data_IF_677059854978
#
_entry.id   IF_677059854978
#
_cell.length_a   1.000
_cell.length_b   1.000
_cell.length_c   1.000
_cell.angle_alpha   90.00
_cell.angle_beta   90.00
_cell.angle_gamma   90.00
#
_symmetry.space_group_name_H-M   'P 1'
#
loop_
_entity.id
_entity.type
_entity.pdbx_description
1 polymer ?
#
# COMPACT_ATOMS: atom_id res chain seq x y z
N UNK A 1 5.36 -57.21 7.20
CA UNK A 1 6.84 -58.02 8.55
C UNK A 1 7.40 -56.86 9.02
N UNK A 2 7.04 -56.71 10.65
CA UNK A 2 7.34 -56.13 11.90
C UNK A 2 7.88 -54.47 11.35
N UNK A 3 7.60 -53.35 12.67
CA UNK A 3 7.25 -53.88 13.90
C UNK A 3 6.85 -52.05 14.18
N UNK A 4 5.57 -52.20 14.86
CA UNK A 4 5.51 -51.51 15.79
C UNK A 4 6.72 -51.00 17.19
N UNK A 5 6.97 -49.97 17.58
CA UNK A 5 6.89 -49.77 18.81
C UNK A 5 6.74 -48.56 19.71
N UNK A 6 5.03 -48.49 20.17
CA UNK A 6 5.00 -47.71 21.43
C UNK A 6 5.22 -47.81 22.49
N UNK A 7 5.79 -46.21 23.15
CA UNK A 7 6.08 -46.12 24.44
C UNK A 7 5.46 -44.86 25.24
N UNK A 8 4.56 -45.22 26.00
CA UNK A 8 3.64 -44.50 27.18
C UNK A 8 4.96 -44.33 28.56
N UNK A 9 4.54 -43.40 29.03
CA UNK A 9 4.75 -42.92 30.38
C UNK A 9 4.38 -41.83 30.74
N UNK A 10 3.64 -41.18 31.12
CA UNK A 10 2.75 -41.56 32.80
C UNK A 10 3.36 -39.81 33.23
N UNK A 11 2.36 -39.21 33.95
CA UNK A 11 1.81 -38.73 34.95
C UNK A 11 2.49 -38.90 36.33
N UNK A 12 2.83 -37.96 36.98
CA UNK A 12 3.26 -37.38 38.10
C UNK A 12 2.12 -36.02 38.69
N UNK A 13 0.78 -35.77 39.58
CA UNK A 13 0.40 -35.06 40.69
C UNK A 13 1.47 -35.30 41.60
N UNK A 14 2.07 -33.70 41.81
CA UNK A 14 1.57 -33.74 43.28
C UNK A 14 1.04 -32.16 44.08
N UNK A 15 -0.18 -33.37 45.12
CA UNK A 15 -0.94 -31.69 45.41
C UNK A 15 -0.25 -32.00 46.67
N UNK A 16 0.03 -30.51 47.65
CA UNK A 16 0.24 -30.65 48.85
C UNK A 16 -0.43 -28.99 49.25
N UNK A 17 -1.63 -29.44 50.14
CA UNK A 17 -1.96 -28.38 50.81
C UNK A 17 -1.34 -28.57 52.46
N UNK A 18 -1.23 -27.26 52.81
CA UNK A 18 -1.34 -27.27 54.38
C UNK A 18 -1.39 -25.65 54.72
N UNK A 19 -2.17 -25.12 55.38
CA UNK A 19 -2.56 -24.99 56.68
C UNK A 19 -2.01 -23.65 57.45
N UNK A 20 -3.12 -22.18 58.07
CA UNK A 20 -2.90 -21.34 58.31
C UNK A 20 -2.05 -21.55 59.87
N UNK A 21 -1.74 -20.34 60.80
CA UNK A 21 -2.10 -20.03 61.50
C UNK A 21 -1.27 -18.27 61.99
N UNK A 22 -2.08 -17.81 62.78
CA UNK A 22 -2.20 -16.15 62.73
C UNK A 22 -0.49 -15.70 63.73
N UNK A 23 -0.15 -14.55 64.01
CA UNK A 23 -0.45 -13.69 64.93
C UNK A 23 0.64 -12.37 64.91
N UNK A 24 0.07 -11.25 65.32
CA UNK A 24 0.82 -10.12 65.70
C UNK A 24 2.22 -9.76 65.10
N UNK A 25 2.11 -8.46 64.78
CA UNK A 25 2.96 -7.18 65.19
C UNK A 25 4.56 -7.25 65.14
N UNK A 26 4.91 -6.29 64.25
CA UNK A 26 5.68 -5.21 64.58
C UNK A 26 6.20 -4.56 63.21
N UNK A 27 6.27 -2.78 63.32
CA UNK A 27 6.72 -2.22 62.28
C UNK A 27 8.18 -1.90 61.86
N UNK A 28 8.63 -2.74 60.60
CA UNK A 28 9.67 -1.87 60.48
C UNK A 28 10.13 -2.17 58.72
N UNK A 29 10.45 -0.87 58.31
CA UNK A 29 10.96 -0.32 56.77
C UNK A 29 11.15 -1.38 56.24
N UNK A 30 11.03 -1.16 54.87
CA UNK A 30 11.63 -1.97 53.76
C UNK A 30 10.85 -1.15 52.52
N UNK A 31 12.17 -0.26 52.08
CA UNK A 31 12.27 0.25 50.84
C UNK A 31 11.42 -0.66 49.79
N UNK A 32 10.62 -0.50 49.41
CA UNK A 32 9.96 -1.13 48.05
C UNK A 32 11.19 -0.72 46.95
N UNK A 33 12.16 -1.57 46.90
CA UNK A 33 12.50 -1.55 45.65
C UNK A 33 11.51 -1.45 43.93
N UNK A 34 11.01 -1.24 43.81
CA UNK A 34 10.17 -0.72 43.07
C UNK A 34 11.04 -0.45 41.29
N UNK A 35 11.43 -1.86 40.80
CA UNK A 35 11.70 -1.79 39.24
C UNK A 35 10.77 -1.28 38.83
N UNK A 36 10.47 0.19 38.78
CA UNK A 36 9.85 0.73 37.42
C UNK A 36 10.15 0.54 36.37
N UNK A 37 9.94 -0.39 35.86
CA UNK A 37 9.86 -0.75 34.24
C UNK A 37 9.13 0.18 33.45
N UNK A 38 9.76 1.41 33.12
CA UNK A 38 8.95 2.13 32.36
C UNK A 38 8.31 1.95 31.09
N UNK A 39 6.82 1.95 31.33
CA UNK A 39 6.07 1.37 30.14
C UNK A 39 6.68 2.07 28.93
N UNK A 40 7.61 2.35 28.56
CA UNK A 40 7.42 3.14 26.87
C UNK A 40 6.14 3.39 26.33
N UNK A 41 5.58 4.16 26.59
CA UNK A 41 4.25 4.88 26.02
C UNK A 41 4.45 4.70 24.55
N UNK A 42 3.60 4.19 23.39
CA UNK A 42 3.34 4.20 22.44
C UNK A 42 2.28 4.60 21.65
N UNK A 43 2.50 5.34 20.51
CA UNK A 43 1.00 5.55 19.53
C UNK A 43 0.84 4.35 18.49
N UNK A 44 0.14 3.82 18.31
CA UNK A 44 -0.53 3.12 18.17
C UNK A 44 -0.94 3.46 16.01
N UNK A 45 -0.29 2.59 14.84
CA UNK A 45 -0.85 2.64 13.66
C UNK A 45 -1.08 1.70 13.08
N UNK A 46 -2.75 1.83 12.85
CA UNK A 46 -3.39 0.57 12.13
C UNK A 46 -3.09 0.23 10.77
N UNK A 47 -3.29 -0.57 10.17
CA UNK A 47 -3.15 -0.49 8.87
C UNK A 47 -4.07 -1.75 7.92
N UNK A 48 -4.55 -2.21 7.21
CA UNK A 48 -4.56 -3.29 6.41
C UNK A 48 -4.17 -3.35 4.79
N UNK A 49 -4.12 -4.51 4.32
CA UNK A 49 -3.90 -5.06 2.56
C UNK A 49 -3.77 -6.02 2.55
N UNK A 50 -3.61 -7.17 1.10
CA UNK A 50 -3.78 -8.15 0.89
C UNK A 50 -1.86 -8.66 1.29
N UNK A 51 -2.32 -9.31 2.56
CA UNK A 51 -0.89 -9.90 2.65
C UNK A 51 -0.82 -11.21 2.72
N UNK A 52 -1.76 -11.84 1.72
CA UNK A 52 -1.84 -13.35 1.11
C UNK A 52 -2.54 -13.08 0.18
N UNK A 53 -2.66 -13.92 -1.18
CA UNK A 53 -3.87 -14.42 -2.22
C UNK A 53 -2.90 -13.55 -3.21
N UNK A 54 -3.73 -12.92 -4.40
CA UNK A 54 -3.69 -13.00 -5.78
C UNK A 54 -2.48 -11.56 -5.87
N UNK A 55 -3.11 -10.16 -4.88
CA UNK A 55 -2.49 -9.41 -4.25
C UNK A 55 -1.24 -9.05 -3.82
N UNK A 56 -0.71 -10.32 -2.66
CA UNK A 56 0.11 -10.47 -1.83
C UNK A 56 1.23 -9.42 -1.90
N UNK A 57 1.43 -9.15 -3.20
CA UNK A 57 3.17 -7.85 -3.85
C UNK A 57 2.66 -7.04 -2.91
N UNK A 58 1.28 -6.03 -3.16
CA UNK A 58 1.17 -5.13 -2.48
C UNK A 58 0.99 -4.81 -1.64
N UNK A 59 0.16 -5.56 -0.49
CA UNK A 59 0.12 -5.30 1.19
C UNK A 59 1.70 -5.84 1.59
N UNK A 60 2.62 -6.59 1.18
CA UNK A 60 3.57 -6.99 1.87
C UNK A 60 4.48 -5.88 1.76
N UNK A 61 4.39 -5.28 0.43
CA UNK A 61 4.63 -3.85 0.10
C UNK A 61 4.95 -3.33 1.42
N UNK A 62 3.72 -2.32 1.27
CA UNK A 62 2.73 -1.46 2.47
C UNK A 62 3.61 -1.90 3.93
N UNK A 63 3.23 -3.08 4.45
CA UNK A 63 3.38 -3.65 5.92
C UNK A 63 5.36 -3.42 5.72
N UNK A 64 5.91 -3.99 4.71
CA UNK A 64 7.46 -4.06 5.17
C UNK A 64 7.86 -2.62 5.11
N UNK A 65 7.12 -1.20 4.10
CA UNK A 65 7.90 0.15 3.52
C UNK A 65 7.80 0.45 5.34
N UNK A 66 6.38 0.55 5.97
CA UNK A 66 5.53 1.04 6.99
C UNK A 66 6.70 0.66 8.24
N UNK A 67 7.37 -0.94 8.52
CA UNK A 67 7.72 -1.34 9.07
C UNK A 67 8.92 -0.58 9.10
N UNK A 68 9.54 -0.56 8.33
CA UNK A 68 10.88 0.18 8.07
C UNK A 68 10.77 1.13 8.73
N UNK A 69 9.56 2.12 8.42
CA UNK A 69 9.70 3.54 8.70
C UNK A 69 9.94 3.87 10.58
N UNK A 70 9.12 2.88 10.79
CA UNK A 70 8.54 2.91 12.39
C UNK A 70 9.98 2.73 12.96
N UNK A 71 10.46 1.23 12.47
CA UNK A 71 11.79 0.98 12.82
C UNK A 71 12.65 2.12 12.96
N UNK A 72 12.96 3.18 11.95
CA UNK A 72 13.74 3.93 12.00
C UNK A 72 13.47 5.07 13.12
N UNK A 73 12.44 5.18 12.96
CA UNK A 73 11.70 6.61 13.85
C UNK A 73 11.85 6.37 14.84
N UNK A 74 11.95 4.87 15.44
CA UNK A 74 11.82 4.47 16.98
C UNK A 74 13.49 4.20 17.42
N UNK A 75 14.22 4.04 16.50
CA UNK A 75 15.52 4.32 17.45
C UNK A 75 16.31 5.50 17.03
N UNK A 76 15.77 6.44 16.90
CA UNK A 76 15.53 8.10 17.14
C UNK A 76 15.12 8.43 18.10
N UNK A 77 14.35 7.77 18.57
CA UNK A 77 13.54 8.20 19.94
C UNK A 77 14.28 8.12 20.87
N UNK A 78 14.31 9.42 21.82
CA UNK A 78 14.78 9.49 23.25
C UNK A 78 13.95 8.55 24.39
N UNK A 79 15.28 8.49 25.45
CA UNK A 79 14.38 7.78 26.78
C UNK A 79 12.99 8.48 27.04
N UNK A 80 12.02 8.08 27.61
CA UNK A 80 11.20 8.59 27.87
C UNK A 80 9.71 9.60 26.77
N UNK A 81 10.77 9.50 25.23
CA UNK A 81 9.66 9.41 24.33
C UNK A 81 8.84 8.51 23.97
N UNK A 82 7.39 8.93 23.33
CA UNK A 82 6.44 8.04 22.47
C UNK A 82 6.91 7.14 21.45
N UNK A 83 7.04 6.04 21.20
CA UNK A 83 7.38 5.66 19.99
C UNK A 83 6.18 5.19 19.45
N UNK A 84 6.73 4.48 17.95
CA UNK A 84 5.25 4.22 17.38
C UNK A 84 5.16 2.31 17.24
N UNK A 85 4.14 1.94 17.09
CA UNK A 85 3.60 0.44 17.64
C UNK A 85 2.61 0.08 16.21
N UNK A 86 3.17 -0.49 15.13
CA UNK A 86 2.42 -0.69 13.42
C UNK A 86 1.78 -2.00 14.01
N UNK A 87 0.22 -2.44 13.76
CA UNK A 87 -0.21 -3.34 13.16
C UNK A 87 -1.12 -3.13 12.01
N UNK A 88 -0.68 -4.17 11.10
CA UNK A 88 -0.73 -4.10 9.90
C UNK A 88 -1.97 -5.49 9.66
N UNK A 89 -3.11 -5.86 9.14
CA UNK A 89 -3.84 -6.79 9.11
C UNK A 89 -3.88 -7.17 7.64
N UNK A 90 -4.33 -8.61 7.16
CA UNK A 90 -4.50 -9.37 6.16
C UNK A 90 -5.65 -9.01 5.74
N UNK A 91 -6.11 -8.27 4.61
CA UNK A 91 -7.58 -7.96 4.38
C UNK A 91 -7.51 -8.78 2.92
N UNK A 92 -6.71 -9.16 2.30
CA UNK A 92 -7.07 -10.27 1.28
C UNK A 92 -7.28 -9.49 0.14
N UNK A 93 -7.48 -8.26 0.03
CA UNK A 93 -7.88 -7.13 -1.12
C UNK A 93 -9.15 -6.96 -1.39
N UNK A 94 -10.12 -7.29 0.08
CA UNK A 94 -11.44 -7.85 -0.31
C UNK A 94 -11.91 -7.05 1.12
N UNK A 95 -13.12 -5.85 0.81
CA UNK A 95 -13.81 -4.91 1.30
C UNK A 95 -14.57 -5.98 2.80
N UNK A 96 -14.95 -6.84 2.47
CA UNK A 96 -15.77 -7.27 3.55
C UNK A 96 -14.50 -8.09 5.09
N UNK A 97 -13.64 -8.25 4.12
CA UNK A 97 -12.28 -8.75 5.02
C UNK A 97 -11.84 -7.58 5.54
N UNK A 98 -11.72 -6.12 4.76
CA UNK A 98 -11.08 -4.81 5.20
C UNK A 98 -12.16 -4.74 6.47
N UNK A 99 -13.20 -4.29 6.48
CA UNK A 99 -14.19 -4.07 7.87
C UNK A 99 -13.76 -4.67 8.47
N UNK A 100 -13.60 -5.82 8.85
CA UNK A 100 -13.19 -7.05 9.70
C UNK A 100 -11.94 -6.34 10.61
N UNK A 101 -10.69 -6.32 9.20
CA UNK A 101 -9.40 -5.58 10.05
C UNK A 101 -9.43 -4.29 10.70
N UNK A 102 -10.66 -3.10 10.43
CA UNK A 102 -10.83 -2.15 10.69
C UNK A 102 -11.22 -2.56 12.41
N UNK A 103 -12.25 -3.24 12.59
CA UNK A 103 -12.86 -3.36 13.69
C UNK A 103 -11.93 -3.82 15.03
N UNK A 104 -10.84 -5.30 14.21
CA UNK A 104 -10.17 -5.89 14.76
C UNK A 104 -8.99 -4.09 15.45
N UNK A 105 -8.67 -3.13 14.83
CA UNK A 105 -7.28 -2.43 14.75
C UNK A 105 -8.41 -1.53 15.54
N UNK A 106 -9.19 -0.93 15.76
CA UNK A 106 -10.43 -0.16 16.78
C UNK A 106 -10.16 -1.14 18.10
N UNK A 107 -10.48 -1.91 18.09
CA UNK A 107 -10.30 -3.45 19.21
C UNK A 107 -9.22 -3.16 19.86
N UNK A 108 -7.87 -3.54 19.14
CA UNK A 108 -6.61 -2.72 19.58
C UNK A 108 -5.97 -1.43 20.07
N UNK A 109 -6.72 -0.41 20.22
CA UNK A 109 -6.80 0.67 20.09
C UNK A 109 -5.85 1.50 19.28
N UNK A 110 -6.34 1.34 17.93
CA UNK A 110 -5.77 2.29 16.89
C UNK A 110 -6.08 3.69 17.31
N UNK A 111 -5.08 4.45 17.12
CA UNK A 111 -5.04 5.77 17.30
C UNK A 111 -5.23 6.61 15.41
N UNK A 112 -4.74 6.61 15.42
CA UNK A 112 -4.36 6.62 13.81
C UNK A 112 -4.19 5.27 12.96
N UNK A 113 -4.47 5.48 11.23
CA UNK A 113 -4.31 4.28 10.19
C UNK A 113 -3.66 5.09 8.95
N UNK A 114 -3.38 3.37 8.55
CA UNK A 114 -2.43 3.62 6.91
C UNK A 114 -3.64 3.40 6.10
N UNK A 115 -4.98 3.51 6.83
CA UNK A 115 -6.05 2.89 5.85
C UNK A 115 -5.70 1.11 5.79
N UNK A 116 -6.42 0.86 4.11
CA UNK A 116 -5.89 0.09 3.41
C UNK A 116 -4.77 0.23 1.95
N UNK A 117 -4.37 -1.25 1.76
CA UNK A 117 -3.42 -1.08 0.45
C UNK A 117 -4.15 -0.70 -0.71
N UNK A 118 -5.18 -1.42 -1.10
CA UNK A 118 -6.10 -1.62 -2.56
C UNK A 118 -6.98 -0.77 -2.12
N UNK A 119 -7.72 0.19 -3.79
CA UNK A 119 -8.84 0.57 -3.77
C UNK A 119 -10.40 0.22 -3.17
N UNK A 120 -10.44 -0.91 -3.37
CA UNK A 120 -12.10 -1.39 -2.90
C UNK A 120 -12.26 -1.45 -1.14
N UNK A 121 -10.81 -2.26 -0.93
CA UNK A 121 -10.74 -2.12 0.26
C UNK A 121 -10.72 -0.94 1.29
N UNK A 122 -10.10 0.17 0.84
CA UNK A 122 -10.18 1.73 1.25
C UNK A 122 -11.64 2.15 0.63
N UNK A 123 -12.36 2.14 0.13
CA UNK A 123 -13.54 2.53 -0.31
C UNK A 123 -14.38 1.68 0.60
N UNK A 124 -14.75 0.90 1.36
CA UNK A 124 -15.11 -0.29 2.07
C UNK A 124 -15.33 0.10 3.33
N UNK A 125 -14.37 0.72 3.75
CA UNK A 125 -13.82 1.48 5.45
C UNK A 125 -13.61 3.06 5.73
N UNK A 126 -13.68 3.73 4.20
CA UNK A 126 -13.40 5.15 4.37
C UNK A 126 -14.63 5.98 5.03
N UNK A 127 -15.78 5.69 5.15
CA UNK A 127 -16.37 6.05 5.67
C UNK A 127 -16.55 5.99 7.48
N UNK A 128 -15.86 4.79 7.87
CA UNK A 128 -15.97 4.17 8.99
C UNK A 128 -15.01 4.84 9.90
N UNK A 129 -14.02 5.02 9.25
CA UNK A 129 -12.83 6.15 9.61
C UNK A 129 -12.96 7.21 10.12
N UNK A 130 -13.59 8.24 8.67
CA UNK A 130 -14.35 9.37 8.85
C UNK A 130 -15.11 9.86 9.80
N UNK A 131 -16.21 8.25 10.13
CA UNK A 131 -16.99 8.78 11.49
C UNK A 131 -16.89 8.72 12.67
N UNK A 132 -15.64 7.85 12.50
CA UNK A 132 -15.04 7.75 13.84
C UNK A 132 -14.22 8.94 14.37
N UNK A 133 -13.61 9.92 13.58
CA UNK A 133 -12.90 10.95 13.76
C UNK A 133 -11.59 10.39 13.50
N UNK A 134 -11.21 9.43 13.25
CA UNK A 134 -9.34 8.97 13.32
C UNK A 134 -8.80 8.82 12.19
N UNK A 135 -7.90 9.79 12.48
CA UNK A 135 -7.47 10.15 10.80
C UNK A 135 -6.40 8.84 10.21
N UNK A 136 -6.57 8.14 9.18
CA UNK A 136 -6.40 7.62 8.20
C UNK A 136 -5.99 8.58 6.52
N UNK A 137 -4.74 7.66 6.05
CA UNK A 137 -4.06 7.73 5.08
C UNK A 137 -3.75 6.86 4.33
N UNK A 138 -4.05 6.59 3.00
CA UNK A 138 -4.00 5.69 2.15
C UNK A 138 -2.54 5.40 1.53
N UNK A 139 -1.69 5.10 1.80
CA UNK A 139 -0.39 5.03 0.49
C UNK A 139 -1.04 4.77 -0.81
N UNK A 140 -2.02 4.15 -1.17
CA UNK A 140 -2.29 3.40 -2.43
C UNK A 140 -3.90 3.45 -3.18
N UNK A 141 -4.57 3.32 -2.08
CA UNK A 141 -6.30 3.27 -2.19
C UNK A 141 -5.79 4.89 -3.61
N UNK A 142 -6.59 4.55 -4.66
CA UNK A 142 -6.80 5.85 -5.52
C UNK A 142 -7.74 6.40 -5.73
N UNK A 143 -8.44 5.62 -5.74
CA UNK A 143 -9.96 6.64 -6.09
C UNK A 143 -10.50 7.24 -5.62
N UNK A 144 -10.75 8.21 -6.34
CA UNK A 144 -11.34 9.74 -5.51
C UNK A 144 -12.61 9.44 -4.13
N UNK A 145 -13.62 8.81 -4.79
CA UNK A 145 -14.47 8.46 -3.38
C UNK A 145 -14.12 8.03 -2.29
N UNK A 146 -12.39 7.61 -2.06
CA UNK A 146 -12.06 7.42 -0.98
C UNK A 146 -11.60 8.62 -0.15
N UNK A 147 -11.61 9.23 -0.54
CA UNK A 147 -11.50 11.03 0.85
C UNK A 147 -12.33 11.79 -0.11
N UNK A 148 -13.36 12.01 -1.06
CA UNK A 148 -14.01 12.88 -1.10
C UNK A 148 -15.23 13.05 -0.32
N UNK A 149 -15.54 14.39 0.24
CA UNK A 149 -16.33 14.31 1.28
C UNK A 149 -16.09 13.82 2.62
N UNK A 150 -14.53 13.61 2.67
CA UNK A 150 -14.56 13.16 4.64
C UNK A 150 -13.08 13.78 4.96
N UNK A 151 -13.69 14.68 5.89
CA UNK A 151 -11.88 15.26 6.79
C UNK A 151 -10.86 14.85 6.89
N UNK A 152 -11.18 13.06 7.91
CA UNK A 152 -10.33 12.60 8.16
C UNK A 152 -9.40 12.11 7.40
N UNK A 153 -9.63 11.74 6.39
CA UNK A 153 -9.60 10.41 5.11
C UNK A 153 -8.96 11.27 4.33
N UNK A 154 -7.08 10.70 4.23
CA UNK A 154 -6.26 11.31 3.39
C UNK A 154 -5.36 10.37 2.43
N UNK A 155 -5.12 10.53 1.12
CA UNK A 155 -4.43 10.00 0.31
C UNK A 155 -2.79 10.24 -0.34
N UNK A 156 -1.74 9.37 0.12
CA UNK A 156 -0.58 9.64 -0.27
C UNK A 156 -0.15 9.28 -1.90
N UNK A 157 -0.96 8.36 -2.72
CA UNK A 157 -0.77 8.57 -3.77
C UNK A 157 -1.36 9.26 -4.57
N UNK A 158 -1.21 9.38 -6.03
CA UNK A 158 -2.12 10.20 -6.91
C UNK A 158 -3.24 9.70 -7.05
N UNK A 159 -4.72 10.10 -7.89
CA UNK A 159 -5.48 9.77 -8.08
C UNK A 159 -5.66 8.97 -9.38
N UNK A 160 -6.40 8.25 -9.24
CA UNK A 160 -7.19 7.03 -10.60
C UNK A 160 -7.03 8.29 -12.24
N UNK A 161 -8.14 9.52 -11.51
CA UNK A 161 -8.27 9.87 -12.87
C UNK A 161 -6.50 11.11 -13.77
N UNK A 162 -5.62 11.19 -12.54
CA UNK A 162 -4.38 11.36 -12.75
C UNK A 162 -3.49 10.78 -13.35
N UNK A 163 -3.60 9.37 -13.30
CA UNK A 163 -2.97 8.26 -14.11
C UNK A 163 -3.48 7.96 -14.93
N UNK A 164 -5.14 8.23 -15.42
CA UNK A 164 -5.41 7.87 -16.90
C UNK A 164 -4.83 8.87 -17.60
N UNK A 165 -5.24 10.60 -17.15
CA UNK A 165 -4.41 11.53 -17.69
C UNK A 165 -2.71 12.22 -18.30
N UNK A 166 -2.40 10.97 -17.20
CA UNK A 166 -1.09 11.21 -17.27
C UNK A 166 -0.43 9.88 -18.70
N UNK A 167 -0.96 8.82 -18.42
CA UNK A 167 -0.94 7.77 -18.93
C UNK A 167 -1.44 8.44 -20.87
N UNK A 168 -1.97 8.89 -21.13
CA UNK A 168 -3.21 9.52 -22.20
C UNK A 168 -1.46 10.67 -22.93
N UNK A 169 -1.44 11.68 -21.92
CA UNK A 169 0.00 12.54 -22.01
C UNK A 169 0.72 12.16 -22.54
N UNK A 170 1.11 10.99 -21.80
CA UNK A 170 2.66 10.47 -22.26
C UNK A 170 2.83 9.78 -23.55
N UNK A 171 1.71 8.78 -23.96
CA UNK A 171 1.70 8.22 -24.70
C UNK A 171 1.38 9.27 -25.93
N UNK A 172 0.85 10.27 -26.23
CA UNK A 172 0.42 11.45 -27.20
C UNK A 172 2.53 12.23 -27.26
N UNK A 173 2.67 12.50 -26.26
CA UNK A 173 3.93 13.53 -26.13
C UNK A 173 4.89 12.60 -26.79
N UNK A 174 5.04 11.54 -26.30
CA UNK A 174 6.39 10.36 -26.95
C UNK A 174 6.46 10.08 -28.07
N UNK A 175 5.03 10.18 -28.45
CA UNK A 175 4.66 9.89 -29.89
C UNK A 175 4.88 8.30 -30.15
N UNK A 176 4.55 6.86 -29.04
CA UNK A 176 4.31 5.93 -28.76
C UNK A 176 3.62 4.87 -29.74
N UNK A 177 2.06 5.51 -29.71
CA UNK A 177 0.98 5.12 -30.93
C UNK A 177 0.30 6.26 -31.07
N UNK A 178 -0.63 5.52 -32.09
CA UNK A 178 -1.88 6.36 -32.47
C UNK A 178 -3.15 5.40 -32.30
N UNK A 179 -2.55 4.19 -32.70
CA UNK A 179 -3.46 3.41 -32.14
C UNK A 179 -3.37 2.70 -31.19
N UNK A 180 -4.74 2.32 -30.40
CA UNK A 180 -4.58 2.14 -28.71
C UNK A 180 -5.19 1.01 -28.37
N UNK A 181 -5.37 -0.27 -27.99
CA UNK A 181 -6.20 -1.44 -27.37
C UNK A 181 -6.10 -0.85 -25.86
N UNK A 182 -7.32 -1.01 -25.00
CA UNK A 182 -7.28 -1.15 -23.73
C UNK A 182 -7.97 -2.05 -23.37
N UNK A 183 -7.73 -3.11 -22.05
CA UNK A 183 -7.89 -3.89 -21.33
C UNK A 183 -8.55 -3.56 -20.29
N UNK A 184 -9.33 -3.52 -19.48
CA UNK A 184 -10.24 -2.65 -17.96
C UNK A 184 -10.45 -3.90 -17.31
N UNK A 185 -10.78 -3.84 -16.26
CA UNK A 185 -11.76 -4.59 -15.33
C UNK A 185 -12.99 -4.01 -14.90
N UNK A 186 -14.04 -4.48 -15.25
CA UNK A 186 -15.38 -3.56 -15.28
C UNK A 186 -15.83 -3.79 -13.98
N UNK A 187 -15.74 -4.31 -12.98
CA UNK A 187 -16.38 -4.37 -11.46
C UNK A 187 -14.99 -4.25 -10.80
N UNK A 188 -14.02 -3.29 -11.20
CA UNK A 188 -12.83 -2.65 -10.12
C UNK A 188 -12.92 -1.41 -10.30
N UNK A 189 -13.59 -0.69 -9.39
CA UNK A 189 -13.22 1.01 -9.16
C UNK A 189 -12.37 1.42 -9.96
N UNK A 190 -10.77 1.21 -9.32
CA UNK A 190 -9.80 1.56 -9.84
C UNK A 190 -9.57 1.51 -11.27
N UNK A 191 -9.93 0.38 -11.61
CA UNK A 191 -9.56 -0.08 -13.06
C UNK A 191 -10.45 0.98 -14.06
N UNK A 192 -12.27 0.90 -13.70
CA UNK A 192 -12.50 1.53 -14.16
C UNK A 192 -12.42 2.83 -13.96
N UNK A 193 -12.17 3.93 -12.95
CA UNK A 193 -11.49 5.24 -12.73
C UNK A 193 -10.70 5.43 -14.08
N UNK A 194 -9.07 4.97 -13.55
CA UNK A 194 -7.86 5.33 -14.82
C UNK A 194 -8.65 4.70 -16.15
N UNK A 195 -9.27 4.10 -16.25
CA UNK A 195 -10.00 3.95 -17.97
C UNK A 195 -10.62 4.73 -18.50
N UNK A 196 -11.50 5.56 -17.73
CA UNK A 196 -12.54 6.50 -18.10
C UNK A 196 -11.68 7.98 -17.90
N UNK A 197 -10.95 8.61 -17.39
CA UNK A 197 -10.05 9.55 -17.76
C UNK A 197 -9.12 9.72 -18.79
N UNK A 198 -8.12 7.71 -18.74
CA UNK A 198 -7.58 7.76 -20.40
C UNK A 198 -8.44 8.18 -21.25
N UNK A 199 -9.56 7.47 -21.21
CA UNK A 199 -10.64 7.35 -22.75
C UNK A 199 -10.97 8.43 -23.05
N UNK A 200 -11.71 9.87 -21.94
CA UNK A 200 -11.35 10.94 -21.88
C UNK A 200 -10.36 11.96 -23.02
N UNK A 201 -9.03 11.99 -22.14
CA UNK A 201 -7.68 12.66 -22.40
C UNK A 201 -7.70 12.03 -23.68
N UNK A 202 -7.13 10.81 -23.86
CA UNK A 202 -7.55 10.34 -25.20
C UNK A 202 -7.76 10.73 -26.63
N UNK A 203 -9.21 10.87 -26.49
CA UNK A 203 -9.76 11.38 -27.38
C UNK A 203 -9.46 13.26 -27.78
N UNK A 204 -9.27 13.67 -26.72
CA UNK A 204 -9.24 15.10 -26.85
C UNK A 204 -7.72 15.24 -27.47
N UNK A 205 -6.62 14.67 -27.30
CA UNK A 205 -5.46 14.34 -27.73
C UNK A 205 -5.47 13.72 -29.35
N UNK A 206 -6.58 13.02 -29.09
CA UNK A 206 -6.89 12.40 -31.38
C UNK A 206 -6.22 11.09 -31.11
N UNK A 207 -5.71 10.45 -29.78
CA UNK A 207 -5.26 8.62 -30.23
C UNK A 207 -6.43 7.65 -30.19
N UNK A 208 -6.54 7.03 -30.89
CA UNK A 208 -7.73 6.18 -31.45
C UNK A 208 -7.86 4.92 -30.98
N UNK A 209 -8.83 4.94 -29.81
CA UNK A 209 -9.02 3.73 -29.36
C UNK A 209 -9.78 2.52 -30.14
N UNK A 210 -9.07 1.98 -30.96
CA UNK A 210 -9.30 0.80 -32.17
C UNK A 210 -9.77 -0.04 -31.36
N UNK A 211 -9.62 -0.52 -29.84
CA UNK A 211 -10.05 -1.65 -29.26
C UNK A 211 -10.23 -1.97 -27.72
N UNK A 212 -11.28 -2.05 -27.20
CA UNK A 212 -11.83 -2.02 -26.03
C UNK A 212 -11.97 -3.96 -25.23
N UNK A 213 -11.55 -4.12 -24.65
CA UNK A 213 -11.73 -5.72 -24.19
C UNK A 213 -12.11 -5.30 -22.59
N UNK A 214 -13.18 -5.46 -22.19
CA UNK A 214 -13.71 -5.45 -20.40
C UNK A 214 -13.93 -7.06 -20.17
N UNK A 215 -13.49 -7.02 -18.59
CA UNK A 215 -14.00 -8.75 -17.76
C UNK A 215 -13.95 -8.36 -16.43
N UNK A 216 -14.35 -8.90 -15.73
CA UNK A 216 -14.65 -8.94 -14.82
C UNK A 216 -13.59 -9.88 -13.73
N UNK A 217 -13.50 -9.82 -12.20
CA UNK A 217 -12.96 -10.87 -12.22
C UNK A 217 -12.72 -12.79 -11.56
N UNK A 218 -14.26 -12.85 -12.14
CA UNK A 218 -14.85 -14.41 -12.33
C UNK A 218 -14.35 -14.80 -13.93
N UNK A 219 -14.10 -13.55 -14.14
CA UNK A 219 -13.71 -14.23 -15.88
C UNK A 219 -12.14 -13.97 -16.37
N UNK A 220 -11.71 -13.49 -15.68
CA UNK A 220 -9.99 -12.81 -15.62
C UNK A 220 -8.71 -14.17 -15.58
N UNK A 221 -9.47 -15.26 -16.93
CA UNK A 221 -8.69 -16.20 -16.79
C UNK A 221 -8.27 -16.68 -18.19
N UNK A 222 -8.98 -16.31 -19.25
CA UNK A 222 -8.76 -16.14 -20.56
C UNK A 222 -8.53 -14.76 -21.34
N UNK A 223 -7.43 -14.22 -21.85
CA UNK A 223 -7.57 -13.03 -22.74
C UNK A 223 -7.55 -12.96 -24.05
N UNK A 224 -7.36 -14.10 -24.49
CA UNK A 224 -7.34 -14.75 -25.80
C UNK A 224 -7.89 -14.01 -27.39
N UNK A 225 -9.57 -13.86 -27.14
CA UNK A 225 -10.56 -13.14 -27.18
C UNK A 225 -10.23 -11.43 -27.57
N UNK A 226 -9.53 -10.65 -26.50
CA UNK A 226 -9.69 -9.25 -26.34
C UNK A 226 -7.94 -9.18 -27.09
N UNK A 227 -6.76 -9.79 -26.74
CA UNK A 227 -5.69 -10.07 -27.89
C UNK A 227 -5.90 -10.10 -29.42
N UNK A 228 -6.54 -11.04 -29.63
CA UNK A 228 -7.32 -10.95 -31.18
C UNK A 228 -7.60 -10.32 -32.08
N UNK A 229 -8.90 -9.50 -31.28
CA UNK A 229 -9.59 -8.36 -31.70
C UNK A 229 -8.57 -7.28 -31.42
N UNK A 230 -7.52 -6.82 -30.29
CA UNK A 230 -6.31 -5.88 -30.42
C UNK A 230 -5.79 -5.73 -31.81
N UNK A 231 -5.32 -7.09 -32.04
CA UNK A 231 -4.25 -7.18 -33.08
C UNK A 231 -4.99 -7.31 -34.13
N UNK A 232 -6.16 -8.06 -35.01
CA UNK A 232 -6.82 -7.44 -35.83
C UNK A 232 -7.18 -6.24 -36.03
N UNK A 233 -7.40 -5.43 -34.81
CA UNK A 233 -7.84 -3.96 -35.09
C UNK A 233 -6.63 -3.33 -35.96
N UNK A 234 -5.64 -3.87 -35.50
CA UNK A 234 -4.19 -3.10 -35.55
C UNK A 234 -3.21 -2.44 -34.59
N UNK A 235 -4.10 -2.54 -33.75
CA UNK A 235 -3.51 -1.33 -32.08
C UNK A 235 -2.34 -1.54 -31.98
N UNK A 236 -1.02 -0.51 -32.00
CA UNK A 236 0.13 -0.47 -31.49
C UNK A 236 0.25 -0.43 -30.32
N UNK A 237 -0.34 -0.19 -29.56
CA UNK A 237 -0.59 -0.24 -27.72
C UNK A 237 -1.38 -1.11 -27.14
N UNK A 238 -1.09 -1.50 -26.09
CA UNK A 238 -2.14 -2.04 -25.18
C UNK A 238 -1.61 -1.07 -23.54
N UNK A 239 -3.09 -0.56 -23.40
CA UNK A 239 -2.75 0.49 -22.04
C UNK A 239 -3.74 -0.81 -21.18
N UNK A 240 -3.07 -0.78 -19.72
CA UNK A 240 -3.50 -2.29 -18.95
C UNK A 240 -3.65 -0.91 -18.24
N UNK A 241 -5.10 -0.39 -17.01
CA UNK A 241 -5.52 -0.01 -16.13
C UNK A 241 -6.02 -0.97 -15.09
N UNK A 242 -4.56 -2.16 -14.39
CA UNK A 242 -4.62 -2.99 -13.58
C UNK A 242 -4.17 -3.18 -12.75
N UNK A 243 -4.12 -4.40 -12.33
CA UNK A 243 -3.27 -4.54 -11.26
C UNK A 243 -2.20 -5.88 -11.78
N UNK A 244 -1.26 -6.00 -11.75
CA UNK A 244 0.40 -6.95 -12.01
C UNK A 244 -0.39 -8.31 -12.88
N UNK A 245 -1.35 -8.87 -11.44
CA UNK A 245 -1.47 -10.28 -12.48
C UNK A 245 -2.22 -10.19 -13.12
N UNK A 246 -3.54 -9.78 -13.72
CA UNK A 246 -3.75 -9.37 -15.15
C UNK A 246 -3.29 -8.67 -15.84
N UNK A 247 -2.73 -8.05 -16.08
CA UNK A 247 -1.17 -6.88 -16.84
C UNK A 247 0.04 -8.55 -17.32
N UNK A 248 0.37 -9.04 -16.48
CA UNK A 248 1.06 -10.06 -16.57
C UNK A 248 0.54 -11.24 -17.73
N UNK A 249 -0.83 -11.69 -16.96
CA UNK A 249 -1.72 -12.81 -18.02
C UNK A 249 -1.95 -12.20 -19.16
N UNK A 250 -2.41 -10.91 -20.02
CA UNK A 250 -2.37 -10.08 -20.92
C UNK A 250 -1.48 -10.01 -21.72
N UNK A 251 -0.23 -9.67 -21.07
CA UNK A 251 1.09 -9.30 -21.93
C UNK A 251 1.80 -10.98 -22.26
N UNK A 252 1.19 -11.74 -21.76
CA UNK A 252 1.62 -13.34 -21.58
C UNK A 252 0.89 -13.99 -22.97
N UNK A 253 -0.53 -13.29 -23.24
CA UNK A 253 -1.15 -13.98 -24.36
C UNK A 253 -0.89 -13.22 -25.02
N UNK A 254 -0.52 -12.07 -25.26
CA UNK A 254 -0.12 -11.07 -26.75
C UNK A 254 1.02 -12.25 -27.03
N UNK A 255 2.03 -12.66 -26.34
CA UNK A 255 3.42 -13.17 -26.67
C UNK A 255 3.01 -14.51 -27.28
N UNK A 256 2.21 -15.34 -26.64
CA UNK A 256 1.82 -16.50 -27.49
C UNK A 256 0.84 -16.66 -28.89
N UNK A 257 -0.04 -15.02 -28.94
CA UNK A 257 -0.13 -14.80 -29.63
C UNK A 257 0.46 -14.59 -30.93
N UNK A 258 1.71 -13.98 -30.71
CA UNK A 258 2.88 -13.39 -31.84
C UNK A 258 2.45 -12.16 -32.37
N UNK A 259 1.76 -11.24 -31.22
CA UNK A 259 1.50 -9.88 -30.83
C UNK A 259 1.99 -9.18 -29.83
N UNK A 260 3.09 -8.62 -30.68
CA UNK A 260 4.11 -7.25 -29.78
C UNK A 260 3.66 -6.00 -30.13
N UNK A 261 2.91 -5.38 -29.22
CA UNK A 261 2.62 -4.08 -29.24
C UNK A 261 3.43 -3.40 -28.01
N UNK A 262 3.33 -2.01 -28.12
CA UNK A 262 3.94 -1.66 -26.60
C UNK A 262 3.22 -1.58 -25.47
N UNK A 263 3.08 -2.20 -24.55
CA UNK A 263 2.88 -2.11 -23.23
C UNK A 263 2.36 -0.45 -22.48
N UNK A 264 1.87 -0.14 -21.51
CA UNK A 264 1.67 0.78 -21.04
C UNK A 264 0.64 0.59 -19.78
N UNK A 265 1.35 -0.02 -19.17
CA UNK A 265 0.68 0.26 -17.30
C UNK A 265 0.64 1.53 -16.94
N UNK A 266 0.15 1.58 -15.28
CA UNK A 266 -0.36 2.46 -14.42
C UNK A 266 0.50 1.68 -13.30
N UNK A 267 0.15 2.57 -11.97
CA UNK A 267 0.59 2.52 -10.61
C UNK A 267 0.23 0.70 -10.83
N UNK A 268 -0.56 0.05 -10.65
CA UNK A 268 -1.40 -1.31 -10.40
C UNK A 268 -0.51 -2.39 -11.48
N UNK A 269 0.63 -2.09 -12.07
CA UNK A 269 1.26 -2.56 -12.79
C UNK A 269 2.77 -2.79 -11.77
N UNK A 270 3.16 -1.87 -10.64
CA UNK A 270 4.17 -1.72 -9.75
C UNK A 270 4.06 -3.43 -8.83
N UNK A 271 4.77 -4.42 -8.85
CA UNK A 271 5.26 -5.52 -8.13
C UNK A 271 4.82 -7.05 -9.13
N UNK A 272 5.29 -6.08 -10.63
CA UNK A 272 4.84 -7.21 -11.47
C UNK A 272 6.34 -7.60 -11.86
N UNK A 273 7.23 -7.00 -11.64
CA UNK A 273 8.60 -7.58 -11.70
C UNK A 273 9.02 -8.87 -10.74
N UNK A 274 8.68 -8.20 -8.96
CA UNK A 274 9.01 -9.57 -8.64
C UNK A 274 7.64 -10.35 -8.11
N UNK A 275 6.96 -10.62 -9.23
CA UNK A 275 5.86 -11.43 -9.36
C UNK A 275 6.45 -13.32 -9.26
N UNK A 276 6.63 -14.42 -8.16
CA UNK A 276 6.75 -15.23 -8.04
C UNK A 276 6.41 -16.17 -9.19
N UNK A 277 7.71 -16.98 -9.94
CA UNK A 277 7.94 -17.97 -10.81
C UNK A 277 7.32 -16.93 -12.31
N UNK A 278 7.33 -15.84 -12.23
CA UNK A 278 7.52 -14.98 -14.01
C UNK A 278 9.07 -14.36 -13.98
N UNK A 279 9.14 -14.75 -15.15
CA UNK A 279 10.38 -13.83 -15.77
C UNK A 279 10.32 -12.85 -15.81
N UNK A 280 11.05 -11.74 -15.16
CA UNK A 280 11.42 -10.14 -15.56
C UNK A 280 11.15 -10.29 -16.89
N UNK A 281 11.89 -10.49 -17.94
CA UNK A 281 12.01 -10.56 -19.17
C UNK A 281 10.57 -10.53 -19.91
N UNK A 282 9.56 -11.24 -19.27
CA UNK A 282 8.56 -10.88 -19.85
C UNK A 282 7.76 -9.36 -20.12
N UNK A 283 8.24 -8.83 -18.96
CA UNK A 283 8.29 -7.28 -18.95
C UNK A 283 9.28 -6.48 -19.86
N UNK A 284 9.85 -6.76 -20.69
CA UNK A 284 11.06 -6.00 -21.33
C UNK A 284 10.32 -4.92 -22.09
N UNK A 285 10.51 -3.67 -22.54
CA UNK A 285 10.11 -2.32 -22.89
C UNK A 285 8.56 -2.24 -22.44
N UNK A 286 7.80 -2.92 -21.14
CA UNK A 286 6.53 -2.11 -20.52
C UNK A 286 7.05 -0.79 -20.37
N UNK A 287 5.88 -0.44 -20.39
CA UNK A 287 6.02 2.05 -20.36
C UNK A 287 4.85 1.56 -18.35
N UNK A 288 5.14 2.25 -17.90
CA UNK A 288 4.37 2.11 -16.27
C UNK A 288 4.26 3.49 -15.90
N UNK A 289 3.52 4.32 -14.95
CA UNK A 289 3.67 5.57 -13.72
C UNK A 289 3.99 4.75 -12.82
N UNK A 290 5.16 5.48 -12.55
CA UNK A 290 4.95 5.01 -10.62
C UNK A 290 5.74 6.57 -9.67
N UNK A 291 5.65 6.79 -8.82
CA UNK A 291 6.61 7.60 -8.33
C UNK A 291 7.69 7.36 -7.72
N UNK A 292 8.32 6.39 -7.57
CA UNK A 292 9.58 5.73 -7.32
C UNK A 292 9.98 4.56 -7.88
N UNK A 293 11.30 4.35 -7.90
CA UNK A 293 12.23 4.13 -8.02
C UNK A 293 13.74 3.23 -7.77
N UNK A 294 13.70 1.77 -7.47
CA UNK A 294 13.93 1.69 -6.28
C UNK A 294 15.69 1.84 -6.76
N UNK A 295 16.12 1.82 -7.92
CA UNK A 295 17.36 1.82 -8.98
C UNK A 295 18.06 3.41 -8.85
N UNK A 296 17.21 4.54 -7.91
CA UNK A 296 17.73 5.76 -8.16
C UNK A 296 18.66 5.43 -6.93
N UNK A 297 19.21 6.56 -6.32
CA UNK A 297 20.48 6.75 -6.66
C UNK A 297 21.56 7.49 -5.59
N UNK A 298 20.11 8.62 -4.83
CA UNK A 298 19.83 9.29 -3.74
C UNK A 298 20.35 8.68 -2.85
N UNK A 299 20.64 9.12 -1.46
CA UNK A 299 21.23 8.60 -0.26
C UNK A 299 19.58 8.12 0.60
N UNK A 300 18.67 8.81 0.25
CA UNK A 300 17.34 8.41 0.87
C UNK A 300 16.99 6.92 0.59
N UNK A 301 17.16 7.32 -1.29
CA UNK A 301 16.08 6.06 -1.96
C UNK A 301 17.20 4.56 -1.44
N UNK A 302 18.75 4.86 -1.46
CA UNK A 302 19.54 3.72 -1.52
C UNK A 302 19.71 2.83 0.17
N UNK A 303 19.15 3.99 1.63
CA UNK A 303 19.43 3.53 2.82
C UNK A 303 17.86 2.91 2.98
N UNK A 304 16.97 3.59 1.90
CA UNK A 304 15.44 2.93 2.58
C UNK A 304 15.56 1.32 1.52
N UNK A 305 15.92 1.09 0.58
CA UNK A 305 16.21 0.11 -0.51
C UNK A 305 17.41 -1.44 0.20
N UNK A 306 17.97 -0.56 0.95
CA UNK A 306 18.96 -1.73 1.78
C UNK A 306 18.15 -2.10 3.26
N UNK A 307 17.64 -1.70 3.55
CA UNK A 307 16.63 -1.85 5.14
C UNK A 307 15.22 -2.72 4.55
N UNK A 308 14.69 -2.05 3.85
CA UNK A 308 13.41 -3.07 3.49
C UNK A 308 14.08 -4.41 2.61
N UNK A 309 15.35 -4.50 1.75
CA UNK A 309 15.85 -5.61 1.32
C UNK A 309 16.07 -6.58 2.16
N UNK A 310 16.38 -6.04 3.31
CA UNK A 310 16.83 -7.06 4.88
C UNK A 310 15.95 -7.13 5.75
N UNK A 311 14.91 -6.63 5.65
CA UNK A 311 13.35 -6.96 6.19
C UNK A 311 13.06 -8.09 5.26
N UNK A 312 12.73 -7.85 4.30
CA UNK A 312 11.67 -8.88 2.84
C UNK A 312 12.26 -9.48 2.11
N UNK A 313 13.77 -9.39 1.96
CA UNK A 313 14.28 -10.00 1.22
C UNK A 313 14.15 -9.87 -0.26
N UNK A 314 13.46 -8.54 -0.43
CA UNK A 314 13.10 -8.35 -2.29
C UNK A 314 13.41 -6.80 -1.80
N UNK A 315 12.95 -6.23 -3.35
CA UNK A 315 13.53 -5.03 -3.57
C UNK A 315 12.21 -4.52 -3.73
N UNK A 316 12.05 -2.99 -2.81
CA UNK A 316 10.56 -2.31 -3.09
C UNK A 316 10.21 -1.73 -4.05
N UNK A 317 8.92 -1.54 -4.06
CA UNK A 317 8.00 -1.16 -5.22
C UNK A 317 7.53 0.24 -4.27
N UNK A 318 6.68 0.65 -5.15
CA UNK A 318 6.03 2.16 -5.17
C UNK A 318 5.23 2.07 -3.64
N UNK A 319 4.40 0.96 -3.77
CA UNK A 319 3.63 0.91 -2.29
C UNK A 319 4.61 0.68 -1.19
N UNK A 320 5.90 0.41 -1.18
CA UNK A 320 6.33 0.38 -0.07
C UNK A 320 6.84 1.47 -0.16
N UNK A 321 7.64 2.37 -1.02
CA UNK A 321 7.95 3.83 -0.71
C UNK A 321 6.61 4.72 -0.13
N UNK A 322 5.59 4.66 -0.48
CA UNK A 322 4.20 5.62 -0.27
C UNK A 322 4.28 5.20 1.25
N UNK A 323 4.17 4.19 1.42
CA UNK A 323 3.98 3.40 2.91
C UNK A 323 4.65 3.84 3.89
N UNK A 324 6.14 3.71 3.80
CA UNK A 324 7.07 4.65 4.08
C UNK A 324 6.91 6.07 4.52
N UNK A 325 6.25 6.93 3.16
CA UNK A 325 5.95 8.29 3.38
C UNK A 325 4.94 8.39 4.33
N UNK A 326 4.17 7.92 4.49
CA UNK A 326 2.75 7.65 4.93
C UNK A 326 3.01 7.81 6.70
N UNK A 327 3.73 6.82 6.76
CA UNK A 327 4.61 6.63 8.39
C UNK A 327 4.76 7.91 8.91
N UNK A 328 5.85 8.42 8.11
CA UNK A 328 6.76 9.73 8.22
C UNK A 328 6.10 11.14 8.10
N UNK A 329 5.25 11.29 7.43
CA UNK A 329 4.33 12.68 7.31
C UNK A 329 3.32 12.27 8.30
N UNK A 330 2.76 11.30 8.82
CA UNK A 330 1.97 11.63 9.93
C UNK A 330 2.41 11.57 11.48
N UNK A 331 4.43 10.95 11.77
CA UNK A 331 5.18 11.22 12.52
C UNK A 331 5.46 12.61 12.62
N UNK A 332 5.85 13.11 11.40
CA UNK A 332 6.08 14.81 11.33
C UNK A 332 5.07 15.54 11.83
N UNK A 333 3.98 14.92 11.46
CA UNK A 333 3.19 16.24 11.98
C UNK A 333 1.95 15.48 13.39
N UNK A 334 2.26 14.90 13.63
CA UNK A 334 2.28 14.68 15.15
C UNK A 334 3.07 14.87 16.07
N UNK A 335 4.81 15.55 15.92
CA UNK A 335 5.43 16.18 16.76
C UNK A 335 5.74 17.22 16.60
N UNK A 336 5.06 17.88 15.51
CA UNK A 336 4.81 19.47 15.17
C UNK A 336 3.63 19.90 16.12
N UNK A 337 2.38 18.87 15.88
CA UNK A 337 1.25 19.16 16.45
C UNK A 337 1.43 19.01 18.04
N UNK A 338 2.51 18.32 18.51
CA UNK A 338 2.65 18.00 20.01
C UNK A 338 1.65 17.05 20.81
N UNK A 339 1.58 16.00 19.87
CA UNK A 339 0.90 14.39 20.50
C UNK A 339 1.90 13.86 21.62
N UNK A 340 0.88 13.02 22.00
CA UNK A 340 1.35 12.44 23.41
C UNK A 340 0.31 11.12 22.76
N UNK A 341 0.90 10.05 23.70
CA UNK A 341 0.47 8.37 24.13
C UNK A 341 -0.32 8.34 24.20
N UNK A 342 -1.05 9.36 25.13
CA UNK A 342 -2.65 9.05 25.77
C UNK A 342 -3.56 9.69 24.88
N UNK A 343 -3.41 10.54 24.29
CA UNK A 343 -4.35 10.82 23.51
C UNK A 343 -5.52 10.15 23.19
N UNK A 344 -7.10 10.17 23.13
CA UNK A 344 -7.83 9.71 22.61
C UNK A 344 -7.64 9.66 20.52
N UNK A 345 -8.21 8.39 20.16
CA UNK A 345 -8.15 8.35 18.87
C UNK A 345 -8.94 9.71 18.13
N UNK A 346 -9.52 10.19 18.22
CA UNK A 346 -10.44 11.72 17.83
C UNK A 346 -9.43 12.71 18.24
N UNK A 347 -9.01 12.68 19.47
CA UNK A 347 -8.29 13.67 19.91
C UNK A 347 -7.27 13.70 18.65
N UNK A 348 -6.58 12.88 18.57
CA UNK A 348 -5.01 12.90 17.72
C UNK A 348 -5.66 13.01 16.25
N UNK A 349 -6.63 12.41 15.93
CA UNK A 349 -7.28 13.07 14.58
C UNK A 349 -7.58 14.74 13.99
N UNK A 350 -8.09 15.25 15.37
CA UNK A 350 -8.39 16.61 15.37
C UNK A 350 -6.98 17.36 15.22
N UNK A 351 -5.93 16.56 15.87
CA UNK A 351 -4.83 17.24 15.98
C UNK A 351 -4.28 17.57 14.38
N UNK A 352 -4.01 15.98 13.78
CA UNK A 352 -3.54 15.82 12.37
C UNK A 352 -4.38 16.27 11.26
N UNK A 353 -6.06 16.90 11.39
CA UNK A 353 -6.52 17.39 10.42
C UNK A 353 -6.23 19.12 11.04
N UNK A 354 -6.00 19.61 11.65
CA UNK A 354 -5.40 20.90 12.11
C UNK A 354 -4.00 21.13 11.56
N UNK A 355 -3.34 20.18 11.88
CA UNK A 355 -1.40 20.06 10.79
C UNK A 355 -1.46 20.01 9.30
N UNK A 356 -2.49 19.23 8.98
CA UNK A 356 -2.73 19.18 7.37
C UNK A 356 -3.33 20.77 6.31
N UNK A 357 -4.24 21.02 7.54
CA UNK A 357 -4.84 21.72 7.40
C UNK A 357 -4.53 23.28 6.98
N UNK A 358 -3.66 23.24 8.11
CA UNK A 358 -2.86 24.33 8.20
C UNK A 358 -1.51 24.12 6.86
N UNK A 359 -1.35 23.47 6.48
CA UNK A 359 -0.31 23.89 5.07
C UNK A 359 0.92 22.96 5.70
N UNK A 360 0.91 21.86 6.53
CA UNK A 360 1.50 20.90 6.59
C UNK A 360 2.34 20.37 5.63
N UNK A 361 3.54 20.25 5.01
CA UNK A 361 4.49 20.29 3.50
C UNK A 361 5.48 19.36 4.27
N UNK A 362 5.47 17.65 3.28
CA UNK A 362 6.65 17.03 3.63
C UNK A 362 7.65 16.21 2.82
N UNK A 363 8.69 16.29 2.84
CA UNK A 363 9.05 15.53 1.62
C UNK A 363 9.96 14.21 1.69
N UNK A 364 9.98 13.20 0.92
CA UNK A 364 10.19 11.74 1.60
C UNK A 364 10.70 11.46 0.09
N UNK A 365 10.82 9.57 0.11
CA UNK A 365 10.62 8.75 -1.50
C UNK A 365 10.17 9.24 -2.90
N UNK A 366 8.58 9.21 -2.37
CA UNK A 366 7.59 9.56 -3.34
C UNK A 366 7.32 10.67 -4.29
N UNK A 367 8.39 11.48 -3.37
CA UNK A 367 7.71 13.32 -3.81
C UNK A 367 8.38 14.26 -2.92
N UNK A 368 9.01 16.04 -2.79
CA UNK A 368 9.24 16.83 -2.63
C UNK A 368 8.42 17.43 -2.52
N UNK A 369 8.47 18.19 -0.91
CA UNK A 369 7.58 19.20 -0.93
C UNK A 369 6.02 19.21 -1.23
N UNK A 370 5.79 17.85 -1.05
CA UNK A 370 4.09 17.38 -1.08
C UNK A 370 3.64 18.32 0.09
N UNK A 371 2.25 18.95 -0.39
CA UNK A 371 1.14 19.06 0.15
C UNK A 371 -0.08 18.43 -0.18
N UNK A 372 -1.32 18.80 0.77
CA UNK A 372 -2.46 17.89 0.84
C UNK A 372 -3.08 19.42 0.23
N UNK A 373 -4.19 18.86 -0.09
CA UNK A 373 -5.20 19.81 -0.71
C UNK A 373 -6.58 19.90 0.56
N UNK A 374 -7.40 20.61 0.05
CA UNK A 374 -8.57 20.64 1.13
C UNK A 374 -9.55 19.20 1.22
N UNK A 375 -9.83 18.50 0.17
CA UNK A 375 -9.92 17.70 -0.40
C UNK A 375 -9.44 16.08 0.17
N UNK A 376 -7.72 16.28 0.83
CA UNK A 376 -6.93 15.32 1.23
C UNK A 376 -6.18 14.26 0.15
N UNK A 377 -6.24 14.95 -0.66
CA UNK A 377 -5.52 14.30 -1.94
C UNK A 377 -4.13 15.08 -1.58
N UNK A 378 -3.11 14.38 -1.70
CA UNK A 378 -1.60 14.78 -2.25
C UNK A 378 -1.56 15.62 -3.26
N UNK A 379 -0.44 16.63 -3.50
CA UNK A 379 -0.22 17.06 -4.78
C UNK A 379 1.51 16.79 -5.26
N UNK A 380 1.11 16.00 -5.90
CA UNK A 380 1.91 15.12 -6.97
C UNK A 380 1.91 14.53 -8.61
N UNK A 381 3.20 14.62 -9.01
CA UNK A 381 2.43 14.13 -10.69
C UNK A 381 3.15 12.77 -10.40
N UNK A 382 2.53 12.16 -11.09
CA UNK A 382 3.17 10.36 -11.65
C UNK A 382 3.72 10.62 -12.86
N UNK A 383 5.62 9.50 -13.08
CA UNK A 383 6.44 9.30 -13.33
C UNK A 383 6.13 8.23 -13.97
N UNK A 384 6.43 8.44 -15.61
CA UNK A 384 6.90 7.14 -16.55
C UNK A 384 8.57 6.73 -16.75
N UNK A 385 8.25 5.66 -16.33
CA UNK A 385 9.07 4.58 -16.26
C UNK A 385 9.46 3.38 -17.29
N UNK A 386 10.05 2.83 -17.81
CA UNK A 386 9.93 1.44 -18.89
C UNK A 386 10.83 0.72 -18.14
N UNK A 387 10.76 -0.50 -18.72
CA UNK A 387 11.14 -1.81 -17.83
C UNK A 387 12.52 -1.95 -19.09
N UNK A 388 13.53 -2.21 -18.52
CA UNK A 388 14.98 -2.52 -19.27
C UNK A 388 16.04 -3.14 -18.49
N UNK A 389 16.32 -4.22 -19.70
CA UNK A 389 17.20 -5.83 -18.90
C UNK A 389 17.00 -5.90 -17.36
N UNK A 390 15.58 -5.90 -17.35
CA UNK A 390 14.77 -6.87 -16.67
C UNK A 390 14.56 -5.34 -14.88
N UNK A 391 14.91 -4.23 -14.65
CA UNK A 391 15.32 -3.15 -14.48
C UNK A 391 14.41 -2.04 -14.47
N UNK A 392 14.20 -1.34 -13.91
CA UNK A 392 13.33 0.43 -13.79
C UNK A 392 14.35 1.19 -14.53
N UNK A 393 13.70 1.93 -15.56
CA UNK A 393 15.07 3.30 -15.51
C UNK A 393 13.93 3.81 -16.34
N UNK A 394 14.30 5.45 -15.56
CA UNK A 394 13.21 6.33 -15.69
C UNK A 394 12.96 6.72 -17.74
N UNK A 395 11.75 6.78 -18.41
CA UNK A 395 11.41 6.48 -19.54
C UNK A 395 11.42 8.52 -19.95
N UNK A 396 12.31 8.63 -20.49
CA UNK A 396 12.64 10.22 -20.80
C UNK A 396 12.37 10.39 -22.68
#
# INVERSE_FOLDING_TARGET
MKKLLVVLVSLFMVVSLAACSSSSSSSDDSSSDGSDTESTSVIKIGGSGPTTGEYAQYGLAVQYGAQVAVDEINETRGEGEWKLELNFLDDKGDGEEASKAYAQLVDWGMQVSMLCTTTGSSLAVADSYNDAGIFAMTPSGSAQDIISGKDYVYRMCFADPEQGTAAADYISEHNLALKVAVFYQSDSDYSVGVYEAFKEEAEKLGLETVSTYSFTADNATDFSTGVSDAKNAGAELVFLPLYYENDTKIILACQSAGYTPVFFGVDGFDGALEQEGVDASVFEGVYYLTPFAYTASDDATVSFVEKYNALSGSNPNQFAADAYDVVYAIYNALVEGGATADMSAQDMGELLLAEFQNGFTYSGLTGSDMTWDSEGAVVKAPLAFQVKDGSLVAAN
#
